data_IF_264150606910
#
_entry.id   IF_264150606910
#
_cell.length_a   1.000
_cell.length_b   1.000
_cell.length_c   1.000
_cell.angle_alpha   90.00
_cell.angle_beta   90.00
_cell.angle_gamma   90.00
#
_symmetry.space_group_name_H-M   'P 1'
#
loop_
_entity.id
_entity.type
_entity.pdbx_description
1 polymer ?
#
# COMPACT_ATOMS: atom_id res chain seq x y z
N UNK A 1 -8.38 -5.07 -5.46
CA UNK A 1 -8.76 -4.45 -4.02
C UNK A 1 -10.01 -4.62 -3.83
N UNK A 2 -11.16 -4.91 -2.56
CA UNK A 2 -12.40 -4.86 -2.51
C UNK A 2 -12.64 -5.45 -1.14
N UNK A 3 -13.87 -5.38 -0.90
CA UNK A 3 -14.53 -5.70 0.49
C UNK A 3 -14.76 -7.24 0.59
N UNK A 4 -15.53 -7.36 -0.51
CA UNK A 4 -15.75 -9.07 -0.83
C UNK A 4 -15.27 -10.16 -0.69
N UNK A 5 -13.93 -9.77 -0.86
CA UNK A 5 -12.46 -10.78 0.09
C UNK A 5 -12.69 -11.31 1.53
N UNK A 6 -12.72 -10.10 1.99
CA UNK A 6 -13.44 -9.96 3.83
C UNK A 6 -14.28 -10.68 3.75
N UNK A 7 -15.69 -10.50 3.35
CA UNK A 7 -16.87 -10.98 3.06
C UNK A 7 -16.77 -12.27 3.32
N UNK A 8 -16.40 -13.24 2.46
CA UNK A 8 -15.42 -14.44 2.34
C UNK A 8 -15.36 -14.99 3.69
N UNK A 9 -13.56 -14.28 4.12
CA UNK A 9 -13.19 -14.69 5.11
C UNK A 9 -14.01 -14.67 6.30
N UNK A 10 -14.53 -13.79 6.40
CA UNK A 10 -15.52 -13.35 7.73
C UNK A 10 -16.71 -14.59 8.45
N UNK A 11 -17.75 -14.57 6.57
CA UNK A 11 -18.66 -15.80 6.60
C UNK A 11 -18.07 -17.24 6.84
N UNK A 12 -16.55 -17.67 6.54
CA UNK A 12 -15.61 -18.67 7.33
C UNK A 12 -14.91 -18.45 8.30
N UNK A 13 -15.79 -17.49 9.15
CA UNK A 13 -15.03 -17.53 10.38
C UNK A 13 -13.31 -17.54 10.50
N UNK A 14 -12.79 -16.84 9.21
CA UNK A 14 -11.19 -16.77 9.43
C UNK A 14 -10.56 -15.65 9.63
N UNK A 15 -11.06 -14.83 9.66
CA UNK A 15 -10.83 -13.34 10.34
C UNK A 15 -11.97 -12.61 11.49
N UNK A 16 -11.06 -12.04 12.40
CA UNK A 16 -12.31 -11.16 13.30
C UNK A 16 -12.52 -9.87 12.79
N UNK A 17 -11.17 -9.15 12.35
CA UNK A 17 -10.91 -7.60 12.64
C UNK A 17 -10.30 -7.65 10.59
N UNK A 18 -10.30 -6.23 9.72
CA UNK A 18 -9.83 -6.18 8.61
C UNK A 18 -10.36 -4.37 8.36
N UNK A 19 -9.30 -4.24 7.69
CA UNK A 19 -9.17 -2.77 6.88
C UNK A 19 -8.56 -2.41 5.53
N UNK A 20 -9.05 -1.43 5.31
CA UNK A 20 -8.21 -0.86 4.06
C UNK A 20 -7.68 0.35 3.82
N UNK A 21 -6.81 1.07 3.26
CA UNK A 21 -5.55 1.93 3.36
C UNK A 21 -6.69 3.29 2.76
N UNK A 22 -7.53 2.73 2.42
CA UNK A 22 -8.46 4.11 1.87
C UNK A 22 -9.62 4.21 2.72
N UNK A 23 -9.04 4.56 4.29
CA UNK A 23 -9.22 4.96 6.08
C UNK A 23 -11.14 3.89 6.16
N UNK A 24 -10.85 2.79 5.30
CA UNK A 24 -11.56 1.45 6.02
C UNK A 24 -11.31 0.79 7.14
N UNK A 25 -12.52 0.26 7.88
CA UNK A 25 -11.82 -0.66 8.84
C UNK A 25 -13.00 -1.04 9.13
N UNK A 26 -13.02 -2.09 9.65
CA UNK A 26 -14.36 -2.97 10.21
C UNK A 26 -14.15 -4.22 11.14
N UNK A 27 -15.47 -5.56 11.31
CA UNK A 27 -15.17 -6.98 12.17
C UNK A 27 -16.19 -7.19 11.51
N UNK A 28 -15.92 -8.65 11.65
CA UNK A 28 -17.05 -9.86 11.36
C UNK A 28 -18.68 -9.62 12.48
N UNK A 29 -18.73 -8.26 12.95
CA UNK A 29 -20.15 -7.96 13.56
C UNK A 29 -21.07 -7.57 12.14
N UNK A 30 -21.09 -7.11 11.13
CA UNK A 30 -21.47 -6.90 9.98
C UNK A 30 -20.79 -7.23 8.91
N UNK A 31 -21.02 -7.62 7.65
CA UNK A 31 -20.55 -7.28 6.34
C UNK A 31 -20.07 -6.27 5.62
N UNK A 32 -19.95 -4.94 6.62
CA UNK A 32 -19.72 -3.59 5.23
C UNK A 32 -18.11 -3.06 6.17
N UNK A 33 -17.99 -1.81 5.57
CA UNK A 33 -16.96 -0.97 6.50
C UNK A 33 -17.80 -0.36 8.08
N UNK A 34 -17.24 -0.02 8.61
CA UNK A 34 -17.83 0.90 9.98
C UNK A 34 -17.11 1.81 10.49
N UNK A 35 -16.89 3.05 9.99
CA UNK A 35 -16.72 4.05 10.74
C UNK A 35 -17.41 4.59 12.17
N UNK A 36 -18.49 4.19 12.85
CA UNK A 36 -18.77 4.45 14.13
C UNK A 36 -17.93 3.30 14.69
N UNK A 37 -17.99 2.29 14.46
CA UNK A 37 -17.59 1.07 15.14
C UNK A 37 -16.07 1.41 15.15
N UNK A 38 -15.63 1.47 14.43
CA UNK A 38 -13.70 2.15 14.80
C UNK A 38 -13.55 3.07 15.39
N UNK A 39 -14.63 4.37 15.21
CA UNK A 39 -14.05 5.24 16.66
C UNK A 39 -15.03 5.34 18.03
N UNK A 40 -15.72 4.05 17.91
CA UNK A 40 -16.24 3.47 19.80
C UNK A 40 -14.98 2.15 19.64
N UNK A 41 -14.19 1.96 18.90
CA UNK A 41 -13.01 0.76 19.06
C UNK A 41 -11.64 1.47 19.47
N UNK A 42 -11.77 2.61 19.21
CA UNK A 42 -10.70 3.75 19.74
C UNK A 42 -11.11 4.13 21.10
N UNK A 43 -11.75 4.46 21.11
CA UNK A 43 -12.28 5.28 22.53
C UNK A 43 -12.47 4.25 23.59
N UNK A 44 -12.73 3.16 23.15
CA UNK A 44 -12.52 1.82 24.24
C UNK A 44 -11.28 1.45 24.22
N UNK A 45 -9.75 1.48 23.65
CA UNK A 45 -8.81 1.45 23.76
C UNK A 45 -8.17 2.11 24.94
N UNK A 46 -8.69 4.02 24.35
CA UNK A 46 -8.06 4.78 24.99
C UNK A 46 -8.74 4.79 26.61
N UNK A 47 -9.73 4.81 26.61
CA UNK A 47 -10.86 4.64 28.28
C UNK A 47 -10.16 3.24 29.13
N UNK A 48 -9.59 1.95 28.04
CA UNK A 48 -8.65 1.01 28.92
C UNK A 48 -7.23 1.36 29.16
N UNK A 49 -6.30 2.18 28.23
CA UNK A 49 -5.02 2.52 28.54
C UNK A 49 -4.75 3.47 29.40
N UNK A 50 -6.11 4.42 29.10
CA UNK A 50 -5.30 6.09 30.22
C UNK A 50 -4.53 6.57 29.25
N UNK A 51 -3.90 6.54 28.15
CA UNK A 51 -2.86 7.20 27.10
C UNK A 51 -4.04 7.92 26.30
N UNK A 52 -2.97 9.15 25.47
CA UNK A 52 -3.06 9.69 24.27
C UNK A 52 -3.22 8.81 23.07
N UNK A 53 -3.78 9.09 22.39
CA UNK A 53 -3.57 8.74 20.76
C UNK A 53 -2.41 8.19 20.36
N UNK A 54 -1.22 9.21 20.41
CA UNK A 54 0.06 9.50 20.03
C UNK A 54 1.03 8.46 21.17
N UNK A 55 0.33 8.13 22.31
CA UNK A 55 1.56 7.65 23.01
C UNK A 55 0.64 6.20 22.95
N UNK A 56 -0.32 5.33 22.37
CA UNK A 56 -0.54 4.23 22.34
C UNK A 56 0.28 4.08 21.18
N UNK A 57 -0.02 4.90 19.95
CA UNK A 57 0.49 4.99 18.56
C UNK A 57 2.04 4.36 18.54
N UNK A 58 2.53 5.49 19.65
CA UNK A 58 4.66 5.23 19.86
C UNK A 58 4.83 4.34 20.31
N UNK A 59 4.05 3.89 21.63
CA UNK A 59 4.39 2.82 22.30
C UNK A 59 3.75 1.93 21.36
N UNK A 60 3.15 0.98 20.24
CA UNK A 60 2.83 0.43 19.17
C UNK A 60 4.02 0.55 18.19
N UNK A 61 4.65 1.60 17.40
CA UNK A 61 5.78 1.60 17.08
C UNK A 61 7.08 1.16 17.65
N UNK A 62 7.27 1.63 18.82
CA UNK A 62 8.39 0.73 19.78
C UNK A 62 8.34 -0.45 20.04
N UNK A 63 7.22 -1.35 19.82
CA UNK A 63 7.47 -2.70 20.39
C UNK A 63 7.24 -3.69 18.91
N UNK A 64 6.72 -2.62 18.05
CA UNK A 64 6.55 -3.69 16.49
C UNK A 64 7.27 -3.43 15.31
N UNK A 65 8.02 -2.09 15.74
CA UNK A 65 8.46 -1.27 14.37
C UNK A 65 7.38 -0.15 13.53
N UNK A 66 7.84 0.83 13.12
CA UNK A 66 7.16 1.82 12.46
C UNK A 66 6.81 1.30 10.83
N UNK A 67 5.88 1.48 10.59
CA UNK A 67 5.32 0.89 8.81
C UNK A 67 5.05 2.56 8.78
N UNK A 68 6.51 3.00 8.01
CA UNK A 68 6.46 4.94 7.30
C UNK A 68 5.80 4.02 6.11
N UNK A 69 4.36 5.03 5.52
CA UNK A 69 3.30 4.52 4.84
C UNK A 69 3.01 5.88 4.17
N UNK A 70 3.01 5.49 2.88
CA UNK A 70 2.10 6.93 1.76
C UNK A 70 1.78 6.51 0.74
N UNK A 71 0.53 6.94 -0.26
CA UNK A 71 0.19 6.85 -1.37
C UNK A 71 0.35 8.15 -2.10
N UNK A 72 0.38 7.95 -3.61
CA UNK A 72 1.31 8.69 -4.29
C UNK A 72 -0.41 8.61 -5.43
N UNK A 73 -1.17 9.20 -5.80
CA UNK A 73 -1.75 8.99 -7.14
C UNK A 73 -1.58 10.53 -8.05
N UNK A 74 -1.24 9.33 -9.31
CA UNK A 74 -1.49 10.39 -10.44
C UNK A 74 -2.49 10.31 -11.77
N UNK A 75 -3.44 11.51 -11.52
CA UNK A 75 -4.76 11.09 -11.77
C UNK A 75 -4.84 11.56 -13.30
N UNK A 76 -5.61 11.57 -14.05
CA UNK A 76 -5.78 11.68 -15.73
C UNK A 76 -4.63 11.30 -16.22
N UNK A 77 -4.03 10.19 -16.46
CA UNK A 77 -2.83 9.70 -17.26
C UNK A 77 -3.70 9.38 -18.30
N UNK A 78 -3.15 9.74 -19.35
CA UNK A 78 -3.82 9.33 -20.53
C UNK A 78 -3.58 7.76 -20.41
N UNK A 79 -4.64 6.93 -21.19
CA UNK A 79 -4.24 5.14 -20.69
C UNK A 79 -3.81 4.85 -21.71
N UNK A 80 -3.16 5.33 -22.86
CA UNK A 80 -1.94 4.42 -23.26
C UNK A 80 -0.37 4.83 -22.59
N UNK A 81 -0.70 5.78 -22.13
CA UNK A 81 1.22 6.10 -21.47
C UNK A 81 1.29 5.84 -20.13
N UNK A 82 -0.57 5.31 -19.26
CA UNK A 82 -0.27 4.44 -18.25
C UNK A 82 -0.35 2.85 -18.43
N UNK A 83 -0.50 2.41 -19.67
CA UNK A 83 -0.93 0.83 -20.00
C UNK A 83 0.65 0.50 -20.27
N UNK A 84 2.04 1.77 -21.03
CA UNK A 84 2.78 1.42 -21.29
C UNK A 84 4.20 1.60 -20.12
N UNK A 85 3.77 2.14 -19.44
CA UNK A 85 4.53 2.57 -17.89
C UNK A 85 3.86 1.01 -16.94
N UNK A 86 3.20 0.59 -16.94
CA UNK A 86 2.51 -1.35 -16.21
C UNK A 86 3.60 -1.81 -17.45
N UNK A 87 3.15 -1.76 -18.33
CA UNK A 87 3.85 -2.65 -19.45
C UNK A 87 5.93 -2.60 -19.26
N UNK A 88 5.93 -1.48 -19.18
CA UNK A 88 7.79 -1.31 -18.71
C UNK A 88 8.11 -1.82 -17.31
N UNK A 89 7.21 -2.04 -16.43
CA UNK A 89 7.35 -2.68 -14.96
C UNK A 89 7.73 -3.96 -15.43
N UNK A 90 6.35 -4.69 -15.51
CA UNK A 90 6.39 -5.88 -15.93
C UNK A 90 7.63 -7.01 -16.89
N UNK A 91 8.33 -6.18 -17.32
CA UNK A 91 9.22 -6.49 -18.32
C UNK A 91 10.71 -6.61 -17.62
N UNK A 92 10.78 -5.78 -16.11
CA UNK A 92 11.75 -5.91 -15.60
C UNK A 92 11.72 -6.89 -14.79
N UNK A 93 10.21 -7.50 -14.51
CA UNK A 93 9.97 -8.43 -13.35
C UNK A 93 11.75 -9.58 -12.95
N UNK A 94 12.11 -9.87 -14.18
CA UNK A 94 13.12 -11.09 -14.32
C UNK A 94 14.71 -11.01 -13.78
N UNK A 95 14.52 -9.10 -14.19
CA UNK A 95 15.97 -8.18 -14.11
C UNK A 95 15.95 -7.69 -13.16
N UNK A 96 14.83 -7.44 -11.62
CA UNK A 96 15.07 -7.09 -10.54
C UNK A 96 15.38 -7.83 -9.39
N UNK A 97 15.10 -8.89 -9.15
CA UNK A 97 15.68 -9.66 -7.65
C UNK A 97 17.33 -9.62 -8.13
N UNK A 98 17.54 -9.39 -6.88
CA UNK A 98 19.11 -9.30 -6.29
C UNK A 98 19.82 -7.72 -6.57
N UNK A 99 19.08 -7.18 -7.65
CA UNK A 99 19.59 -5.59 -7.78
C UNK A 99 19.69 -4.86 -6.77
N UNK A 100 20.53 -3.91 -6.48
CA UNK A 100 20.60 -3.27 -5.46
C UNK A 100 20.57 -1.51 -5.83
N UNK A 101 19.20 -1.02 -5.75
CA UNK A 101 18.45 0.58 -6.03
C UNK A 101 18.54 1.03 -4.78
N UNK A 102 19.53 2.60 -4.93
CA UNK A 102 19.69 3.54 -3.70
C UNK A 102 19.92 3.18 -2.49
N UNK A 103 21.01 1.83 -2.73
CA UNK A 103 21.23 1.15 -1.24
C UNK A 103 20.05 -0.03 -0.94
N UNK A 104 18.91 -0.23 -1.50
CA UNK A 104 17.98 -1.44 -1.13
C UNK A 104 18.06 -2.23 -2.18
N UNK A 105 18.52 -3.70 -1.86
CA UNK A 105 17.99 -4.83 -2.83
C UNK A 105 16.81 -5.60 -2.96
N UNK A 106 16.53 -5.51 -3.99
CA UNK A 106 15.26 -5.96 -4.19
C UNK A 106 15.22 -7.53 -4.15
N UNK A 107 13.97 -8.04 -3.19
CA UNK A 107 13.75 -9.42 -3.19
C UNK A 107 12.80 -10.07 -4.29
N UNK A 108 11.60 -9.26 -4.75
CA UNK A 108 11.20 -10.16 -6.06
C UNK A 108 10.07 -8.90 -6.22
N UNK A 109 9.68 -8.75 -7.58
CA UNK A 109 9.01 -8.56 -8.04
C UNK A 109 7.68 -9.21 -9.09
N UNK A 110 6.85 -8.95 -8.91
CA UNK A 110 5.66 -9.67 -9.47
C UNK A 110 4.48 -8.85 -9.66
N UNK A 111 3.30 -9.00 -10.36
CA UNK A 111 1.75 -8.69 -10.40
C UNK A 111 1.11 -9.53 -9.73
N UNK A 112 1.05 -9.05 -8.67
CA UNK A 112 -0.09 -9.95 -7.22
C UNK A 112 -1.38 -10.21 -7.89
N UNK A 113 -1.08 -11.83 -8.17
CA UNK A 113 -2.60 -12.94 -8.22
C UNK A 113 -3.31 -12.70 -6.98
N UNK A 114 -4.27 -13.45 -6.28
CA UNK A 114 -5.21 -13.60 -4.84
C UNK A 114 -5.71 -14.52 -5.26
N UNK A 115 -5.58 -15.78 -4.69
CA UNK A 115 -6.48 -17.02 -4.54
C UNK A 115 -7.32 -17.27 -3.49
N UNK A 116 -8.33 -16.91 -3.47
CA UNK A 116 -9.84 -17.24 -2.39
C UNK A 116 -9.48 -18.06 -1.69
N UNK A 117 -9.21 -18.58 -0.31
CA UNK A 117 -9.47 -20.00 0.14
C UNK A 117 -10.88 -20.53 0.32
N UNK A 118 -12.25 -19.39 0.26
CA UNK A 118 -13.43 -20.32 0.78
C UNK A 118 -14.09 -20.26 -0.91
N UNK A 119 -14.11 -19.49 -1.74
CA UNK A 119 -14.88 -19.49 -2.85
C UNK A 119 -13.97 -20.31 -4.30
N UNK A 120 -12.51 -20.28 -4.03
CA UNK A 120 -11.58 -20.25 -4.78
C UNK A 120 -11.28 -19.68 -6.28
N UNK A 121 -11.77 -18.32 -6.25
CA UNK A 121 -11.73 -17.86 -7.29
C UNK A 121 -10.45 -17.42 -7.47
N UNK A 122 -9.94 -16.69 -8.54
CA UNK A 122 -8.60 -16.30 -8.94
C UNK A 122 -8.75 -14.89 -9.29
N UNK A 123 -8.33 -14.20 -8.35
CA UNK A 123 -8.38 -12.43 -8.79
C UNK A 123 -6.81 -12.07 -9.37
N UNK A 124 -5.87 -12.36 -10.57
CA UNK A 124 -5.17 -11.86 -10.86
C UNK A 124 -4.65 -10.76 -11.74
N UNK A 125 -3.58 -9.93 -11.50
CA UNK A 125 -3.06 -8.86 -11.88
C UNK A 125 -3.75 -7.55 -10.97
N UNK A 126 -3.80 -7.94 -9.71
CA UNK A 126 -4.17 -6.86 -8.95
C UNK A 126 -3.31 -5.94 -8.33
N UNK A 127 -1.89 -5.39 -8.98
CA UNK A 127 -1.09 -4.69 -8.65
C UNK A 127 0.03 -5.24 -8.86
N UNK A 128 1.38 -4.38 -9.30
CA UNK A 128 2.79 -5.15 -9.36
C UNK A 128 3.17 -4.74 -8.13
N UNK A 129 4.15 -5.45 -7.46
CA UNK A 129 4.88 -5.49 -6.59
C UNK A 129 6.46 -5.22 -6.82
N UNK A 130 7.03 -4.67 -6.01
CA UNK A 130 8.44 -4.55 -5.64
C UNK A 130 8.72 -4.44 -4.24
N UNK A 131 9.53 -5.84 -4.19
CA UNK A 131 9.67 -6.00 -2.59
C UNK A 131 11.25 -6.43 -2.21
N UNK A 132 11.54 -5.33 -1.38
CA UNK A 132 12.84 -5.37 -0.78
C UNK A 132 13.41 -6.19 0.48
N UNK A 133 14.32 -6.76 0.97
CA UNK A 133 15.45 -7.37 1.34
C UNK A 133 14.59 -7.18 2.76
N UNK A 134 14.87 -5.40 3.29
CA UNK A 134 15.09 -4.87 4.21
C UNK A 134 13.30 -5.00 4.59
N UNK A 135 11.96 -5.49 4.30
CA UNK A 135 10.66 -4.94 4.24
C UNK A 135 10.40 -4.14 3.43
N UNK A 136 10.88 -3.10 3.18
CA UNK A 136 10.24 -2.12 2.06
C UNK A 136 9.48 -2.92 0.67
N UNK A 137 8.29 -1.83 0.33
CA UNK A 137 7.70 -2.24 -1.00
C UNK A 137 7.50 -1.28 -1.08
N UNK A 138 7.37 -1.34 -2.69
CA UNK A 138 6.43 -0.27 -3.71
C UNK A 138 5.48 -1.18 -4.53
N UNK A 139 4.17 -0.32 -4.41
CA UNK A 139 2.97 -1.39 -5.17
C UNK A 139 2.29 -0.48 -6.28
N UNK A 140 2.92 -0.70 -7.35
CA UNK A 140 1.84 0.60 -8.66
C UNK A 140 0.35 -0.30 -8.80
N UNK A 141 -0.53 0.35 -9.14
CA UNK A 141 -1.76 -0.09 -9.50
C UNK A 141 -2.28 0.90 -10.44
N UNK A 142 -3.22 0.30 -11.52
CA UNK A 142 -3.89 1.15 -12.45
C UNK A 142 -5.04 1.34 -11.95
N UNK A 143 -5.68 2.36 -11.76
CA UNK A 143 -7.51 2.37 -11.54
C UNK A 143 -7.81 3.38 -12.57
N UNK A 144 -9.51 3.44 -12.68
CA UNK A 144 -10.22 4.08 -13.40
C UNK A 144 -9.99 4.59 -14.67
N UNK A 145 -9.88 3.44 -15.80
CA UNK A 145 -9.52 3.42 -17.09
C UNK A 145 -10.35 4.21 -18.16
N UNK A 146 -11.58 4.64 -17.64
CA UNK A 146 -12.92 5.25 -18.11
C UNK A 146 -12.52 6.75 -18.90
N UNK A 147 -13.44 7.27 -18.76
CA UNK A 147 -13.37 8.71 -19.98
C UNK A 147 -12.54 9.66 -19.77
N UNK A 148 -12.10 9.83 -18.43
CA UNK A 148 -11.46 10.82 -17.80
C UNK A 148 -9.48 10.30 -17.95
N UNK A 149 -9.45 9.38 -18.57
CA UNK A 149 -8.01 8.77 -18.59
C UNK A 149 -7.92 7.85 -17.04
N UNK A 150 -6.61 7.43 -17.33
CA UNK A 150 -6.44 6.10 -16.15
C UNK A 150 -5.63 7.09 -14.24
N UNK A 151 -5.58 6.49 -13.31
CA UNK A 151 -5.24 7.03 -12.31
C UNK A 151 -3.60 5.69 -12.05
N UNK A 152 -2.89 6.21 -11.98
CA UNK A 152 -1.79 5.13 -11.68
C UNK A 152 -1.42 5.79 -9.96
N UNK A 153 -1.85 4.77 -8.76
CA UNK A 153 -1.55 4.75 -7.43
C UNK A 153 -0.36 4.11 -7.16
N UNK A 154 0.58 4.56 -6.44
CA UNK A 154 2.01 4.00 -6.00
C UNK A 154 2.02 4.49 -4.71
N UNK A 155 1.84 2.95 -3.96
CA UNK A 155 1.85 2.94 -2.56
C UNK A 155 3.18 2.74 -2.29
N UNK A 156 4.10 3.39 -1.27
CA UNK A 156 5.05 3.32 -0.54
C UNK A 156 5.18 3.10 0.62
N UNK A 157 6.17 1.87 1.30
CA UNK A 157 6.53 2.08 2.16
C UNK A 157 7.32 1.23 3.04
N UNK A 158 8.22 1.86 3.94
CA UNK A 158 9.28 1.18 4.58
C UNK A 158 9.00 0.95 6.12
N UNK A 159 9.46 -0.23 6.31
CA UNK A 159 9.78 -0.75 7.36
C UNK A 159 11.04 0.02 8.33
N UNK A 160 10.98 0.46 9.61
CA UNK A 160 11.63 0.79 10.62
C UNK A 160 11.87 0.33 12.10
N UNK A 161 12.57 -0.60 12.08
CA UNK A 161 12.53 -1.10 13.95
C UNK A 161 13.12 0.47 14.56
N UNK A 162 14.37 0.99 14.44
CA UNK A 162 14.82 2.01 15.37
C UNK A 162 13.85 2.67 15.85
N UNK A 163 13.30 3.00 17.05
CA UNK A 163 12.69 3.73 17.51
C UNK A 163 13.30 5.35 17.40
N UNK A 164 14.52 5.86 17.26
CA UNK A 164 15.48 6.93 16.66
C UNK A 164 15.04 7.68 15.65
N UNK A 165 14.68 6.31 14.66
CA UNK A 165 14.34 7.33 13.40
C UNK A 165 12.48 7.27 13.07
N UNK A 166 11.76 6.53 13.96
CA UNK A 166 10.45 7.15 14.04
C UNK A 166 10.08 8.04 14.32
N UNK A 167 10.34 9.47 14.67
CA UNK A 167 10.07 10.81 14.53
C UNK A 167 10.28 11.55 12.90
N UNK A 168 10.89 10.65 12.02
CA UNK A 168 10.94 11.73 10.26
C UNK A 168 9.67 11.81 9.65
N UNK A 169 9.62 12.79 9.80
CA UNK A 169 8.37 13.11 8.13
C UNK A 169 8.47 11.87 7.47
N UNK A 170 7.67 11.49 7.33
CA UNK A 170 6.49 10.90 6.42
C UNK A 170 7.68 10.83 4.82
N UNK A 171 7.37 11.84 4.37
CA UNK A 171 8.56 11.74 2.81
C UNK A 171 9.90 12.01 2.87
N UNK A 172 10.19 12.35 3.95
CA UNK A 172 11.99 12.41 4.00
C UNK A 172 12.39 10.66 4.18
N UNK A 173 11.35 9.92 5.42
CA UNK A 173 11.55 8.59 5.76
C UNK A 173 11.24 7.64 4.01
N UNK A 174 10.40 8.33 3.40
CA UNK A 174 10.37 7.24 2.00
C UNK A 174 10.72 8.33 0.74
N UNK A 175 11.87 9.16 1.03
CA UNK A 175 12.74 9.58 -0.10
C UNK A 175 13.36 8.92 -0.99
N UNK A 176 14.21 8.02 -0.73
CA UNK A 176 14.68 6.75 -1.34
C UNK A 176 13.94 5.90 -2.17
N UNK A 177 12.50 5.22 -1.55
CA UNK A 177 11.72 4.68 -2.06
C UNK A 177 11.34 5.23 -3.03
N UNK A 178 10.53 6.79 -3.17
CA UNK A 178 10.05 7.74 -3.99
C UNK A 178 11.26 8.20 -5.29
N UNK A 179 12.27 8.12 -5.09
CA UNK A 179 13.49 8.23 -6.26
C UNK A 179 13.59 6.59 -6.94
N UNK A 180 13.36 5.61 -6.07
CA UNK A 180 13.25 4.24 -6.82
C UNK A 180 12.03 4.21 -7.78
N UNK A 181 11.72 4.45 -7.49
CA UNK A 181 9.43 4.66 -8.11
C UNK A 181 9.50 4.90 -9.26
N UNK A 182 10.38 6.38 -9.05
CA UNK A 182 10.68 7.10 -10.36
C UNK A 182 10.98 6.64 -10.87
N UNK A 183 12.32 6.24 -10.91
CA UNK A 183 13.34 5.59 -11.66
C UNK A 183 12.75 4.77 -12.71
N UNK A 184 12.65 3.50 -11.58
CA UNK A 184 11.95 2.11 -12.27
C UNK A 184 10.57 2.22 -13.03
N UNK A 185 9.72 2.78 -12.65
CA UNK A 185 8.25 3.32 -13.61
C UNK A 185 8.42 4.39 -14.85
N UNK A 186 9.39 4.85 -14.84
CA UNK A 186 10.18 6.35 -15.22
C UNK A 186 8.67 7.46 -15.54
N UNK A 187 7.87 7.40 -14.20
CA UNK A 187 6.44 8.15 -14.04
C UNK A 187 6.66 9.05 -14.92
N UNK A 188 7.40 10.30 -14.96
CA UNK A 188 7.55 11.46 -15.27
C UNK A 188 7.72 11.32 -16.77
N UNK A 189 8.43 10.62 -17.08
CA UNK A 189 8.58 10.15 -18.92
C UNK A 189 7.54 9.75 -19.67
N UNK A 190 7.29 8.79 -19.68
CA UNK A 190 5.75 7.98 -19.84
C UNK A 190 4.65 9.19 -19.64
N UNK A 191 3.98 9.66 -18.75
CA UNK A 191 3.07 10.26 -17.91
C UNK A 191 2.88 11.80 -18.62
N UNK A 192 3.89 12.38 -18.44
CA UNK A 192 4.74 14.19 -18.55
C UNK A 192 3.86 14.44 -16.45
N UNK A 193 3.93 13.68 -16.05
CA UNK A 193 3.78 14.36 -14.55
C UNK A 193 5.08 14.17 -13.94
N UNK A 194 5.53 15.65 -12.89
CA UNK A 194 6.78 15.54 -12.37
C UNK A 194 6.61 15.36 -11.09
N UNK A 195 4.68 15.41 -10.43
CA UNK A 195 4.46 15.01 -8.91
C UNK A 195 3.43 14.18 -8.86
N UNK A 196 2.88 13.83 -8.10
CA UNK A 196 1.79 13.28 -7.64
C UNK A 196 0.57 14.31 -7.97
N UNK A 197 -0.94 14.05 -7.97
CA UNK A 197 -1.71 14.82 -8.18
C UNK A 197 -2.51 15.11 -6.46
N UNK A 198 -2.69 13.49 -5.72
CA UNK A 198 -2.68 13.81 -4.39
C UNK A 198 -1.68 12.62 -3.92
N UNK A 199 -1.21 13.09 -2.56
CA UNK A 199 -0.67 12.33 -1.55
C UNK A 199 -1.50 12.23 -0.36
N UNK A 200 -1.53 10.99 0.01
CA UNK A 200 -2.34 10.58 1.77
C UNK A 200 -1.06 9.59 2.40
#
# INVERSE_FOLDING_TARGET
>A
TGWKFFGNLLDNNQITLCGEESFGTGSDHIREKDGLWAVLFWLNLLAVRQESVEAIVRRHWAEYGRHYYSRHDYEAIAVPAAQTLMTHLRQQFDTLPGRVLHGKTVRQADDFSYHDPVDHSESANQGIRILFEDGARLIFRLSGTGTQGATLRLYLEQYEADVRQHDLDVQDALAPLIRIAEELASISTFTGRDSPTVIT
#
